data_IF_339218374742
#
_entry.id   IF_339218374742
#
_cell.length_a   1.000
_cell.length_b   1.000
_cell.length_c   1.000
_cell.angle_alpha   90.00
_cell.angle_beta   90.00
_cell.angle_gamma   90.00
#
_symmetry.space_group_name_H-M   'P 1'
#
loop_
_entity.id
_entity.type
_entity.pdbx_description
1 polymer ?
#
# COMPACT_ATOMS: atom_id res chain seq x y z
N UNK A 1 -21.76 3.45 12.24
CA UNK A 1 -20.71 3.07 11.60
C UNK A 1 -21.49 2.74 9.70
N UNK A 2 -20.40 2.84 9.03
CA UNK A 2 -20.88 3.47 7.78
C UNK A 2 -21.56 2.58 6.97
N UNK A 3 -22.76 2.69 6.17
CA UNK A 3 -23.56 2.13 5.61
C UNK A 3 -22.97 1.80 4.55
N UNK A 4 -22.80 0.62 3.78
CA UNK A 4 -22.26 -0.05 2.53
C UNK A 4 -22.65 -1.19 1.72
N UNK A 5 -22.56 -1.20 0.23
CA UNK A 5 -23.27 -2.16 -0.48
C UNK A 5 -22.24 -3.37 -0.13
N UNK A 6 -21.69 -3.50 1.35
CA UNK A 6 -20.67 -4.78 1.48
C UNK A 6 -21.11 -6.61 1.19
N UNK A 7 -22.58 -6.47 1.28
CA UNK A 7 -23.23 -7.75 1.11
C UNK A 7 -23.53 -7.82 -0.24
N UNK A 8 -23.31 -7.07 -1.27
CA UNK A 8 -22.71 -6.86 -2.80
C UNK A 8 -21.99 -7.05 -3.31
N UNK A 9 -20.87 -7.38 -2.37
CA UNK A 9 -19.53 -7.44 -2.93
C UNK A 9 -19.04 -9.02 -3.62
N UNK A 10 -18.43 -9.08 -4.44
CA UNK A 10 -18.09 -10.40 -4.14
C UNK A 10 -16.63 -10.87 -4.15
N UNK A 11 -16.59 -11.85 -3.16
CA UNK A 11 -15.28 -12.74 -3.08
C UNK A 11 -14.59 -13.29 -3.85
N UNK A 12 -13.73 -13.31 -4.33
CA UNK A 12 -13.09 -14.49 -5.19
C UNK A 12 -11.51 -14.74 -5.16
N UNK A 13 -11.20 -15.81 -5.39
CA UNK A 13 -9.73 -16.63 -5.35
C UNK A 13 -8.70 -15.59 -6.25
N UNK A 14 -7.69 -14.74 -5.69
CA UNK A 14 -6.64 -15.14 -6.84
C UNK A 14 -5.67 -15.51 -6.03
N UNK A 15 -4.83 -16.20 -7.15
CA UNK A 15 -3.35 -16.92 -6.64
C UNK A 15 -2.20 -16.57 -7.58
N UNK A 16 -1.01 -16.16 -6.65
CA UNK A 16 0.03 -15.76 -7.13
C UNK A 16 1.42 -16.61 -6.39
N UNK A 17 2.84 -16.59 -6.60
CA UNK A 17 3.53 -17.15 -6.11
C UNK A 17 5.04 -15.98 -5.03
N UNK A 18 5.17 -16.29 -4.62
CA UNK A 18 6.73 -15.47 -4.31
C UNK A 18 7.13 -15.11 -5.64
N UNK A 19 7.58 -13.97 -5.17
CA UNK A 19 8.31 -12.65 -6.41
C UNK A 19 9.84 -13.09 -6.54
N UNK A 20 10.57 -13.15 -7.23
CA UNK A 20 11.84 -13.49 -7.59
C UNK A 20 12.84 -11.79 -7.06
N UNK A 21 13.72 -11.25 -6.45
CA UNK A 21 14.06 -10.21 -5.70
C UNK A 21 14.56 -9.46 -7.54
N UNK A 22 14.37 -8.58 -7.74
CA UNK A 22 14.85 -7.57 -8.97
C UNK A 22 16.01 -6.55 -8.88
N UNK A 23 17.38 -7.22 -9.41
CA UNK A 23 18.31 -6.26 -9.16
C UNK A 23 19.29 -5.93 -10.87
N UNK A 24 19.23 -4.82 -11.48
CA UNK A 24 20.19 -4.76 -12.63
C UNK A 24 21.05 -5.22 -12.56
N UNK A 25 21.82 -5.34 -11.43
CA UNK A 25 23.34 -5.80 -11.22
C UNK A 25 24.27 -4.63 -11.69
N UNK A 26 23.80 -3.76 -11.83
CA UNK A 26 24.47 -2.00 -12.28
C UNK A 26 24.24 -1.14 -11.34
N UNK A 27 24.64 -0.23 -10.73
CA UNK A 27 24.53 1.31 -10.16
C UNK A 27 23.28 1.94 -10.95
N UNK A 28 22.19 2.26 -9.82
CA UNK A 28 21.25 3.67 -10.12
C UNK A 28 22.06 4.96 -9.72
N UNK A 29 21.28 6.03 -9.85
CA UNK A 29 21.84 7.40 -9.72
C UNK A 29 20.77 7.43 -8.54
N UNK A 30 21.32 8.58 -7.50
CA UNK A 30 20.36 9.41 -6.88
C UNK A 30 20.08 10.57 -7.43
N UNK A 31 18.77 11.27 -6.75
CA UNK A 31 18.69 12.91 -6.98
C UNK A 31 19.28 13.59 -7.03
N UNK A 32 20.68 13.51 -6.38
CA UNK A 32 22.21 14.27 -6.57
C UNK A 32 22.76 13.89 -7.95
N UNK A 33 22.25 13.11 -8.69
CA UNK A 33 23.65 12.13 -9.54
C UNK A 33 24.49 11.52 -9.20
N UNK A 34 24.70 11.15 -7.48
CA UNK A 34 25.53 10.27 -7.46
C UNK A 34 24.95 8.81 -7.36
N UNK A 35 25.78 7.68 -7.51
CA UNK A 35 25.81 6.53 -7.84
C UNK A 35 25.43 5.56 -6.51
N UNK A 36 24.83 4.69 -6.24
CA UNK A 36 24.35 3.60 -5.44
C UNK A 36 24.21 2.59 -5.89
N UNK A 37 24.35 1.23 -5.37
CA UNK A 37 23.99 -0.19 -5.44
C UNK A 37 23.57 -0.42 -4.48
N UNK A 38 22.16 -0.57 -4.18
CA UNK A 38 21.62 -1.50 -3.34
C UNK A 38 20.50 -2.34 -3.29
N UNK A 39 19.86 -3.19 -2.39
CA UNK A 39 18.45 -3.78 -2.12
C UNK A 39 17.54 -3.14 -2.62
N UNK A 40 16.45 -3.90 -3.67
CA UNK A 40 15.21 -2.83 -3.46
C UNK A 40 13.87 -3.72 -3.27
N UNK A 41 13.38 -4.12 -4.73
CA UNK A 41 11.79 -4.77 -4.90
C UNK A 41 12.09 -6.54 -5.05
N UNK A 42 10.94 -7.11 -4.47
CA UNK A 42 10.49 -8.59 -4.69
C UNK A 42 11.02 -9.37 -3.69
N UNK A 43 11.09 -10.48 -3.64
CA UNK A 43 11.22 -11.81 -2.59
C UNK A 43 10.25 -11.70 -0.89
N UNK A 44 11.56 -12.04 -0.01
CA UNK A 44 11.13 -12.32 1.49
C UNK A 44 12.01 -11.62 1.99
N UNK A 45 11.17 -10.46 2.42
CA UNK A 45 12.01 -9.12 3.56
C UNK A 45 12.04 -9.90 4.90
N UNK A 46 12.96 -10.27 5.38
CA UNK A 46 13.54 -10.67 6.39
C UNK A 46 12.70 -10.08 7.76
N UNK A 47 13.46 -9.06 7.37
CA UNK A 47 13.91 -7.90 8.61
C UNK A 47 13.34 -6.23 8.57
N UNK A 48 12.04 -6.19 7.49
CA UNK A 48 11.76 -5.34 7.38
C UNK A 48 10.40 -5.45 7.21
N UNK A 49 9.13 -4.57 7.72
CA UNK A 49 7.72 -5.28 8.37
C UNK A 49 6.94 -3.89 8.09
N UNK A 50 5.46 -4.25 8.12
CA UNK A 50 4.66 -3.46 8.42
C UNK A 50 4.93 -2.86 10.29
N UNK A 51 4.40 -1.79 9.95
CA UNK A 51 4.70 -0.59 11.71
C UNK A 51 6.61 -0.32 11.82
N UNK A 52 7.62 -0.93 10.56
CA UNK A 52 8.98 -0.28 10.45
C UNK A 52 9.04 1.28 9.76
N UNK A 53 10.01 2.07 10.02
CA UNK A 53 10.33 2.86 9.82
C UNK A 53 10.13 3.06 8.32
N UNK A 54 9.02 3.93 7.35
CA UNK A 54 9.81 3.76 5.97
C UNK A 54 10.71 4.85 5.38
N UNK A 55 11.87 4.93 6.14
CA UNK A 55 12.72 5.75 6.22
C UNK A 55 14.07 5.63 6.50
N UNK A 56 15.54 5.48 6.18
CA UNK A 56 16.43 5.35 7.34
C UNK A 56 17.67 3.64 6.63
N UNK A 57 16.51 2.39 5.84
CA UNK A 57 17.46 2.35 5.05
C UNK A 57 18.40 2.09 4.33
N UNK A 58 19.56 1.42 4.15
CA UNK A 58 20.13 1.30 3.12
C UNK A 58 19.49 0.66 1.99
N UNK A 59 18.91 0.96 1.22
CA UNK A 59 18.08 0.31 0.58
C UNK A 59 17.79 1.55 -0.59
N UNK A 60 17.13 0.70 -1.72
CA UNK A 60 15.81 1.80 -2.52
C UNK A 60 14.27 0.91 -3.31
N UNK A 61 13.38 0.66 -2.84
CA UNK A 61 11.90 0.95 -2.86
C UNK A 61 11.73 -0.79 -2.19
N UNK A 62 12.76 -0.71 -0.85
CA UNK A 62 12.24 -1.81 -0.04
C UNK A 62 10.77 -2.54 0.37
N UNK A 63 10.08 -3.65 -0.23
CA UNK A 63 8.98 -3.65 0.37
C UNK A 63 8.84 -4.78 1.40
N UNK A 64 8.18 -4.54 2.44
CA UNK A 64 8.01 -5.02 3.71
C UNK A 64 7.19 -6.78 3.95
N UNK A 65 8.33 -7.76 4.16
CA UNK A 65 7.39 -8.89 4.21
C UNK A 65 7.81 -9.40 3.18
N UNK A 66 6.61 -10.07 2.53
CA UNK A 66 6.63 -11.11 1.34
C UNK A 66 5.94 -10.01 -0.15
N UNK A 67 6.38 -10.03 -0.96
CA UNK A 67 6.42 -9.27 -2.38
C UNK A 67 5.95 -10.48 -3.23
N UNK A 68 4.32 -10.43 -3.76
CA UNK A 68 4.22 -11.77 -4.75
C UNK A 68 3.60 -11.38 -5.93
N UNK A 69 3.28 -11.66 -6.99
CA UNK A 69 3.00 -11.58 -8.34
C UNK A 69 2.56 -12.85 -8.74
N UNK A 70 1.83 -12.91 -9.86
CA UNK A 70 0.60 -14.21 -10.72
C UNK A 70 2.17 -14.98 -11.39
N UNK A 71 2.81 -13.87 -12.51
CA UNK A 71 3.61 -14.49 -13.17
C UNK A 71 4.79 -13.04 -13.48
N UNK A 72 5.88 -13.49 -13.02
CA UNK A 72 7.04 -12.40 -12.96
C UNK A 72 7.27 -12.27 -14.63
N UNK A 73 7.32 -13.01 -15.31
CA UNK A 73 7.53 -13.03 -16.78
C UNK A 73 6.69 -12.22 -17.64
N UNK A 74 5.28 -12.38 -17.29
CA UNK A 74 4.43 -11.86 -17.80
C UNK A 74 3.28 -11.16 -16.92
N UNK A 75 4.66 -9.78 -16.57
CA UNK A 75 4.53 -8.53 -15.37
C UNK A 75 2.92 -8.06 -15.76
N UNK A 76 3.25 -7.50 -17.12
CA UNK A 76 2.03 -6.46 -17.48
C UNK A 76 0.35 -7.20 -18.08
N UNK A 77 0.87 -8.31 -17.95
CA UNK A 77 -0.41 -9.28 -18.77
C UNK A 77 -1.79 -9.29 -17.72
N UNK A 78 -3.08 -9.59 -18.63
CA UNK A 78 -4.40 -9.50 -18.23
C UNK A 78 -4.36 -9.94 -16.64
N UNK A 79 -3.94 -11.40 -16.52
CA UNK A 79 -4.02 -12.00 -15.09
C UNK A 79 -3.14 -11.70 -14.41
N UNK A 80 -2.07 -10.92 -14.37
CA UNK A 80 -1.48 -10.23 -13.23
C UNK A 80 -2.15 -9.08 -13.04
N UNK A 81 -2.36 -8.20 -14.13
CA UNK A 81 -3.38 -7.55 -13.46
C UNK A 81 -4.86 -7.86 -12.81
N UNK A 82 -5.22 -8.67 -13.20
CA UNK A 82 -6.45 -9.38 -12.22
C UNK A 82 -5.79 -10.04 -10.63
N UNK A 83 -4.90 -10.52 -10.79
CA UNK A 83 -3.97 -10.47 -9.11
C UNK A 83 -3.93 -9.17 -8.06
N UNK A 84 -3.32 -8.67 -8.88
CA UNK A 84 -3.61 -7.26 -8.14
C UNK A 84 -4.74 -6.34 -8.38
N UNK A 85 -5.56 -6.48 -9.16
CA UNK A 85 -6.77 -5.89 -8.90
C UNK A 85 -7.70 -5.91 -8.09
N UNK A 86 -7.57 -7.44 -8.00
CA UNK A 86 -8.33 -8.06 -6.77
C UNK A 86 -8.24 -7.99 -5.13
N UNK A 87 -6.63 -8.54 -5.05
CA UNK A 87 -6.38 -7.87 -3.84
C UNK A 87 -6.45 -6.94 -3.23
N UNK A 88 -7.39 -6.79 -1.99
CA UNK A 88 -7.27 -5.47 -1.60
C UNK A 88 -6.46 -5.86 0.17
N UNK A 89 -6.00 -4.36 0.71
CA UNK A 89 -5.24 -4.09 1.93
C UNK A 89 -6.15 -4.58 3.03
N UNK A 90 -5.91 -5.45 3.93
CA UNK A 90 -6.35 -6.10 4.96
C UNK A 90 -7.18 -7.86 4.13
N UNK A 91 -6.98 -8.15 3.19
CA UNK A 91 -7.53 -9.13 2.97
C UNK A 91 -6.83 -10.22 3.24
N UNK A 92 -7.08 -11.82 3.77
CA UNK A 92 -7.01 -12.73 3.96
C UNK A 92 -5.35 -13.54 3.08
N UNK A 93 -4.56 -13.57 3.42
CA UNK A 93 -3.26 -14.58 2.13
C UNK A 93 -3.47 -16.20 2.55
N UNK A 94 -3.60 -17.07 2.04
CA UNK A 94 -2.94 -18.41 2.88
C UNK A 94 -1.89 -18.78 1.57
N UNK A 95 -0.81 -19.52 2.08
CA UNK A 95 0.36 -20.37 1.87
C UNK A 95 -0.38 -21.57 1.15
N UNK A 96 -0.22 -22.03 0.25
CA UNK A 96 -1.02 -23.13 -0.08
C UNK A 96 -0.13 -24.42 -0.50
N UNK A 97 1.00 -24.17 -1.09
CA UNK A 97 2.39 -24.94 -0.95
C UNK A 97 3.69 -25.12 0.08
N UNK A 98 4.50 -25.71 -0.09
CA UNK A 98 5.74 -25.60 0.94
C UNK A 98 5.92 -25.83 2.18
N UNK A 99 6.59 -25.70 3.08
CA UNK A 99 6.79 -26.23 4.42
C UNK A 99 5.96 -25.00 5.62
N UNK A 100 5.32 -23.96 4.35
CA UNK A 100 4.45 -23.44 5.10
C UNK A 100 3.37 -23.50 5.08
N UNK A 101 2.60 -24.42 4.35
CA UNK A 101 1.41 -24.77 3.80
C UNK A 101 0.29 -24.40 5.09
N UNK A 102 -0.60 -23.53 4.83
CA UNK A 102 -1.93 -23.56 5.82
C UNK A 102 -1.77 -22.53 6.64
N UNK A 103 -0.63 -21.60 6.61
CA UNK A 103 -0.33 -20.65 7.19
C UNK A 103 -0.93 -19.45 6.55
N UNK A 104 -1.29 -18.26 7.78
CA UNK A 104 -2.10 -16.94 6.46
C UNK A 104 -0.79 -16.30 7.10
N UNK A 105 -1.39 -15.12 6.32
CA UNK A 105 -1.04 -13.57 6.30
C UNK A 105 -2.09 -12.21 5.98
N UNK A 106 -1.86 -11.33 5.77
CA UNK A 106 -2.56 -10.17 5.44
C UNK A 106 -2.15 -9.15 4.08
N UNK A 107 -2.76 -9.13 3.10
CA UNK A 107 -2.22 -8.24 1.98
C UNK A 107 -2.29 -6.50 2.77
N UNK A 108 -0.66 -6.11 3.03
CA UNK A 108 -0.63 -4.68 2.99
C UNK A 108 -0.77 -3.69 2.14
N UNK A 109 -0.16 -3.98 0.73
CA UNK A 109 -0.01 -3.31 -0.08
C UNK A 109 0.30 -3.60 -1.48
N UNK A 110 -0.06 -2.80 -2.88
CA UNK A 110 0.21 -3.06 -3.98
C UNK A 110 1.03 -1.66 -4.68
N UNK A 111 2.08 -2.10 -5.14
CA UNK A 111 3.35 -1.92 -5.84
C UNK A 111 3.48 -1.77 -7.34
N UNK A 112 2.94 -0.47 -7.75
CA UNK A 112 2.47 -0.34 -9.12
C UNK A 112 4.06 -0.43 -9.99
N UNK A 113 3.98 -0.69 -11.75
CA UNK A 113 5.26 -1.07 -12.15
C UNK A 113 5.94 -2.43 -11.54
N UNK A 114 6.42 -2.58 -10.55
CA UNK A 114 6.55 -3.77 -9.92
C UNK A 114 5.09 -5.04 -10.18
N UNK A 115 4.01 -4.36 -10.17
CA UNK A 115 2.86 -5.13 -10.42
C UNK A 115 2.90 -6.25 -9.53
N UNK A 116 3.05 -5.79 -7.79
CA UNK A 116 3.49 -6.87 -6.76
C UNK A 116 2.45 -6.37 -5.51
N UNK A 117 1.91 -7.49 -5.28
CA UNK A 117 1.14 -7.84 -3.91
C UNK A 117 1.73 -8.05 -3.12
N UNK A 118 2.02 -6.97 -1.61
CA UNK A 118 2.33 -6.56 -0.61
C UNK A 118 1.89 -8.03 0.44
N UNK A 119 2.33 -9.11 1.25
CA UNK A 119 1.75 -9.48 2.39
C UNK A 119 2.49 -9.57 3.77
N UNK A 120 1.86 -9.71 4.45
CA UNK A 120 2.81 -9.69 6.10
C UNK A 120 2.18 -11.09 6.38
N UNK A 121 3.00 -11.62 7.06
CA UNK A 121 3.28 -13.09 7.54
C UNK A 121 4.10 -13.40 9.01
N UNK A 122 3.41 -14.01 9.98
CA UNK A 122 4.31 -14.24 10.94
C UNK A 122 5.64 -14.69 10.87
N UNK A 123 6.96 -14.01 11.91
CA UNK A 123 7.93 -14.45 11.63
C UNK A 123 8.46 -16.12 11.97
N UNK A 124 7.98 -16.82 12.19
CA UNK A 124 7.59 -18.50 11.91
C UNK A 124 7.36 -18.47 10.64
N UNK A 125 6.41 -18.29 10.23
CA UNK A 125 6.24 -18.61 8.66
C UNK A 125 7.21 -18.07 7.80
N UNK A 126 7.63 -16.67 7.65
CA UNK A 126 8.76 -16.08 6.95
C UNK A 126 9.91 -17.46 6.78
N UNK A 127 10.49 -17.80 8.13
CA UNK A 127 11.89 -18.85 7.62
C UNK A 127 10.70 -20.46 7.23
N UNK A 128 10.04 -20.37 6.48
CA UNK A 128 9.42 -21.58 6.02
C UNK A 128 9.13 -21.12 4.41
N UNK A 129 8.69 -20.02 4.06
CA UNK A 129 8.20 -20.06 3.11
C UNK A 129 9.84 -20.04 2.09
N UNK A 130 9.16 -20.06 0.66
CA UNK A 130 10.65 -20.30 -0.46
C UNK A 130 10.05 -19.69 -1.78
N UNK A 131 10.78 -18.82 -2.84
CA UNK A 131 10.14 -18.22 -3.68
C UNK A 131 9.55 -19.18 -4.55
N UNK A 132 9.34 -20.49 -4.37
CA UNK A 132 8.38 -21.32 -4.97
C UNK A 132 6.74 -21.02 -4.66
N UNK A 133 6.57 -21.15 -3.36
CA UNK A 133 5.51 -20.91 -2.85
C UNK A 133 4.79 -19.85 -3.14
N UNK A 134 3.15 -20.63 -3.29
CA UNK A 134 2.27 -20.37 -4.10
C UNK A 134 1.18 -19.79 -2.73
N UNK A 135 0.39 -18.82 -3.04
CA UNK A 135 0.08 -17.56 -2.64
C UNK A 135 -1.26 -17.66 -2.45
N UNK A 136 -2.61 -18.24 -1.81
CA UNK A 136 -4.05 -17.80 -2.36
C UNK A 136 -4.49 -16.64 -1.76
N UNK A 137 -5.49 -15.42 -2.05
CA UNK A 137 -6.21 -14.78 -1.21
C UNK A 137 -7.39 -15.13 -2.02
N UNK A 138 -8.13 -14.89 -0.41
CA UNK A 138 -9.68 -14.45 -0.52
C UNK A 138 -9.84 -12.89 -1.09
N UNK A 139 -9.67 -12.77 -2.15
CA UNK A 139 -9.74 -11.54 -2.47
C UNK A 139 -11.13 -10.90 -2.24
N UNK A 140 -11.42 -9.79 -1.47
CA UNK A 140 -12.89 -8.69 -1.37
C UNK A 140 -12.52 -7.42 -0.59
N UNK A 141 -13.44 -6.75 -1.48
CA UNK A 141 -13.05 -5.54 -1.23
C UNK A 141 -13.55 -4.34 -2.97
N UNK A 142 -12.96 -4.82 -4.00
CA UNK A 142 -13.10 -3.88 -5.19
C UNK A 142 -14.63 -3.87 -5.97
N UNK A 143 -14.77 -2.24 -5.96
CA UNK A 143 -16.56 -2.41 -6.13
C UNK A 143 -17.25 -2.14 -4.74
N UNK A 144 -16.74 -1.63 -3.79
CA UNK A 144 -17.04 -1.17 -2.29
C UNK A 144 -17.24 0.28 -2.20
N UNK A 145 -18.18 0.71 -1.82
CA UNK A 145 -19.10 2.27 -1.78
C UNK A 145 -19.76 2.43 -0.56
N UNK A 146 -19.67 3.75 -0.04
CA UNK A 146 -20.23 4.32 1.11
C UNK A 146 -21.33 5.23 0.50
N UNK A 147 -22.50 4.48 0.91
CA UNK A 147 -23.82 4.16 0.47
C UNK A 147 -24.12 5.95 0.75
N UNK A 148 -24.18 6.45 2.07
CA UNK A 148 -24.53 7.72 2.45
C UNK A 148 -23.46 8.69 1.74
N UNK A 149 -22.48 8.16 1.39
CA UNK A 149 -21.16 9.34 1.41
C UNK A 149 -20.76 9.00 -0.73
N UNK A 150 -21.75 9.47 -1.55
CA UNK A 150 -21.40 9.17 -2.90
C UNK A 150 -20.23 9.19 -3.47
N UNK A 151 -19.80 10.68 -3.09
CA UNK A 151 -18.63 11.48 -3.34
C UNK A 151 -17.38 10.76 -2.99
N UNK A 152 -17.37 10.11 -2.24
CA UNK A 152 -16.03 9.41 -1.49
C UNK A 152 -15.86 7.88 -1.99
N UNK A 153 -15.02 8.11 -3.02
CA UNK A 153 -14.82 6.69 -3.67
C UNK A 153 -13.79 6.01 -3.02
N UNK A 154 -13.91 4.14 -3.46
CA UNK A 154 -13.32 3.61 -2.06
C UNK A 154 -12.42 2.73 -2.81
N UNK A 155 -11.10 2.10 -2.35
CA UNK A 155 -10.61 1.14 -3.66
C UNK A 155 -9.36 0.48 -3.15
N UNK A 156 -9.21 -0.88 -3.30
CA UNK A 156 -8.25 -1.71 -2.62
C UNK A 156 -8.32 -1.99 -0.74
N UNK A 157 -9.73 -1.68 -0.48
CA UNK A 157 -9.75 -1.73 0.79
C UNK A 157 -10.88 -2.90 1.44
N UNK A 158 -10.40 -3.85 1.69
CA UNK A 158 -10.85 -4.68 2.59
C UNK A 158 -12.08 -4.37 3.50
N UNK A 159 -13.26 -4.46 3.43
CA UNK A 159 -14.26 -4.08 4.35
C UNK A 159 -14.26 -4.22 5.49
N UNK A 160 -13.90 -5.40 6.24
CA UNK A 160 -13.13 -5.58 7.54
C UNK A 160 -12.08 -4.51 8.02
N UNK A 161 -11.45 -4.03 6.98
CA UNK A 161 -10.32 -3.32 7.27
C UNK A 161 -11.68 -1.75 7.36
N UNK A 162 -11.82 -1.64 6.90
CA UNK A 162 -13.07 0.22 6.89
C UNK A 162 -13.68 -0.05 8.17
N UNK A 163 -14.49 -1.09 9.12
CA UNK A 163 -14.68 -1.15 10.02
C UNK A 163 -14.28 -0.96 10.84
N UNK A 164 -12.95 -0.87 10.88
CA UNK A 164 -11.80 -0.96 12.34
C UNK A 164 -10.84 0.68 12.21
N UNK A 165 -10.68 1.36 11.09
CA UNK A 165 -10.60 2.56 10.68
C UNK A 165 -10.89 3.44 11.57
N UNK A 166 -11.87 3.64 12.51
CA UNK A 166 -12.37 4.52 13.32
C UNK A 166 -12.57 5.31 12.51
N UNK A 167 -13.20 5.62 11.42
CA UNK A 167 -13.96 6.58 10.39
C UNK A 167 -15.26 6.88 11.38
N UNK A 168 -15.76 8.54 11.62
CA UNK A 168 -16.53 9.59 11.47
C UNK A 168 -17.60 9.99 10.95
N UNK A 169 -19.02 10.11 10.99
CA UNK A 169 -19.88 10.67 9.57
C UNK A 169 -20.02 11.64 10.65
N UNK A 170 -19.23 13.01 9.72
CA UNK A 170 -20.06 14.35 10.21
C UNK A 170 -20.48 15.13 9.05
N UNK A 171 -21.85 14.90 9.35
CA UNK A 171 -22.93 15.35 8.09
C UNK A 171 -22.63 14.57 6.85
N UNK A 172 -22.33 15.64 5.62
CA UNK A 172 -21.99 14.70 4.77
C UNK A 172 -20.27 14.28 4.23
N UNK A 173 -19.48 14.95 5.48
CA UNK A 173 -18.24 14.51 5.70
C UNK A 173 -17.58 13.02 6.14
N UNK A 174 -16.83 12.72 6.11
CA UNK A 174 -16.08 11.62 6.76
C UNK A 174 -14.82 12.17 7.42
N UNK A 175 -14.76 11.75 8.57
CA UNK A 175 -13.20 12.24 9.01
C UNK A 175 -12.47 10.79 9.36
N UNK A 176 -11.34 10.67 9.00
CA UNK A 176 -10.92 9.98 8.65
C UNK A 176 -9.14 9.96 9.28
N UNK A 177 -9.00 9.01 10.57
CA UNK A 177 -7.78 9.28 11.22
C UNK A 177 -6.75 8.74 10.27
N UNK A 178 -5.34 9.83 10.13
CA UNK A 178 -4.40 9.62 9.48
C UNK A 178 -2.92 9.78 10.58
N UNK A 179 -1.96 9.06 10.04
CA UNK A 179 -0.87 9.53 11.06
C UNK A 179 -0.23 10.79 10.13
N UNK A 180 -0.23 11.19 8.95
CA UNK A 180 0.31 12.93 8.96
C UNK A 180 -0.54 13.06 7.29
N UNK A 181 -0.50 14.12 7.08
CA UNK A 181 -1.21 14.88 5.75
C UNK A 181 0.26 15.79 5.17
N UNK A 182 0.29 14.70 3.70
CA UNK A 182 0.86 14.83 2.62
C UNK A 182 0.31 16.28 1.77
N UNK A 183 1.41 17.36 1.19
CA UNK A 183 0.88 18.27 0.59
C UNK A 183 1.29 17.54 -1.28
N UNK A 184 -0.17 17.62 -2.06
CA UNK A 184 -0.14 17.15 -2.99
C UNK A 184 0.50 17.43 -4.44
N UNK A 185 1.81 18.45 -3.63
CA UNK A 185 2.99 18.72 -4.61
C UNK A 185 4.35 17.80 -4.32
N UNK A 186 4.30 17.09 -3.30
CA UNK A 186 5.23 16.28 -3.11
C UNK A 186 4.74 14.86 -3.15
N UNK A 187 3.58 15.00 -4.02
CA UNK A 187 3.41 13.53 -5.20
C UNK A 187 4.49 13.34 -6.61
N UNK A 188 4.63 12.23 -6.61
CA UNK A 188 5.71 12.09 -7.89
C UNK A 188 5.56 10.70 -8.86
N UNK A 189 6.14 10.23 -8.95
CA UNK A 189 5.95 9.07 -9.58
C UNK A 189 4.91 7.96 -9.10
N UNK A 190 4.21 7.47 -10.43
CA UNK A 190 2.40 7.48 -10.47
C UNK A 190 1.39 8.01 -10.89
N UNK A 191 1.94 9.45 -10.59
CA UNK A 191 1.21 10.57 -11.02
C UNK A 191 0.66 10.54 -12.37
N UNK A 192 -0.58 10.61 -12.68
CA UNK A 192 -1.15 10.60 -14.03
C UNK A 192 -1.20 9.24 -14.96
N UNK A 193 -1.09 7.86 -14.06
CA UNK A 193 -1.86 6.83 -14.02
C UNK A 193 -2.96 6.29 -13.71
N UNK A 194 -3.66 5.44 -14.23
CA UNK A 194 -4.88 4.95 -14.15
C UNK A 194 -5.11 3.88 -13.39
N UNK A 195 -3.76 3.40 -12.94
CA UNK A 195 -3.21 1.99 -12.28
C UNK A 195 -4.05 2.43 -10.59
N UNK A 196 -5.06 2.64 -10.20
CA UNK A 196 -5.74 3.60 -8.39
C UNK A 196 -6.31 1.76 -7.95
N UNK A 197 -6.84 0.98 -9.04
CA UNK A 197 -6.83 -0.40 -8.33
C UNK A 197 -5.75 -1.56 -8.12
N UNK A 198 -4.52 -1.18 -8.83
CA UNK A 198 -3.24 -2.02 -9.08
C UNK A 198 -1.96 -1.53 -8.79
N UNK A 199 -1.92 -0.37 -7.87
CA UNK A 199 -0.82 -0.25 -7.57
C UNK A 199 -0.73 1.22 -6.79
N UNK A 200 0.56 2.19 -6.44
CA UNK A 200 0.62 2.98 -5.85
C UNK A 200 1.61 4.46 -6.88
N UNK A 201 1.40 5.52 -5.78
CA UNK A 201 2.16 6.10 -6.15
C UNK A 201 2.92 7.22 -5.10
N UNK A 202 4.29 7.71 -5.19
CA UNK A 202 5.12 8.27 -4.36
C UNK A 202 5.18 9.33 -3.62
N UNK A 203 5.55 9.78 -2.39
CA UNK A 203 5.85 11.24 -1.56
C UNK A 203 7.34 11.06 -2.27
N UNK A 204 7.71 11.86 -2.71
CA UNK A 204 8.57 12.48 -3.50
C UNK A 204 10.04 13.18 -2.09
N UNK A 205 11.19 12.72 -1.98
CA UNK A 205 11.53 12.95 -0.81
C UNK A 205 12.90 13.70 -1.19
N UNK A 206 12.95 14.34 -2.51
CA UNK A 206 14.46 14.92 -2.63
C UNK A 206 14.14 16.28 -2.01
N UNK A 207 13.42 17.06 -1.82
CA UNK A 207 13.47 18.21 -0.87
C UNK A 207 13.39 17.85 0.77
N UNK A 208 14.27 17.73 1.18
CA UNK A 208 14.64 16.97 2.70
C UNK A 208 14.34 17.97 3.63
N UNK A 209 14.52 18.85 3.46
CA UNK A 209 14.17 20.12 4.28
C UNK A 209 13.16 20.13 4.64
N UNK A 210 11.74 20.07 3.15
CA UNK A 210 10.21 19.52 3.19
C UNK A 210 9.53 18.89 3.90
N UNK A 211 10.40 17.89 3.81
CA UNK A 211 9.93 16.24 4.23
C UNK A 211 10.37 16.39 5.93
N UNK A 212 11.25 17.08 6.67
CA UNK A 212 11.49 17.38 8.11
C UNK A 212 10.69 18.35 8.71
N UNK A 213 10.50 19.46 8.08
CA UNK A 213 9.56 20.63 8.30
C UNK A 213 8.12 20.07 8.42
N UNK A 214 7.38 18.84 7.99
CA UNK A 214 6.43 18.35 8.01
C UNK A 214 6.19 16.68 8.81
N UNK A 215 7.59 16.51 8.84
CA UNK A 215 7.61 15.78 10.14
C UNK A 215 7.06 13.86 9.06
N UNK A 216 7.42 14.09 7.64
CA UNK A 216 7.33 12.98 6.98
C UNK A 216 8.36 11.72 6.93
N UNK A 217 8.99 12.05 7.58
CA UNK A 217 10.77 11.51 7.95
C UNK A 217 10.24 9.93 8.96
N UNK A 218 9.22 10.43 9.90
CA UNK A 218 8.64 9.88 10.67
C UNK A 218 7.67 8.34 10.17
N UNK A 219 7.23 8.43 9.24
CA UNK A 219 6.22 7.32 8.44
C UNK A 219 6.88 6.37 8.94
N UNK A 220 5.84 5.25 8.51
CA UNK A 220 6.19 3.88 9.15
C UNK A 220 5.59 3.14 7.97
N UNK A 221 5.64 1.91 7.16
CA UNK A 221 5.12 1.39 6.51
C UNK A 221 3.30 0.78 7.72
N UNK A 222 3.01 0.82 6.43
CA UNK A 222 1.37 0.66 6.92
C UNK A 222 0.87 1.93 7.64
N UNK A 223 1.23 3.03 7.63
CA UNK A 223 0.70 4.03 7.90
C UNK A 223 -0.35 4.38 7.13
N UNK A 224 -1.61 5.27 7.68
CA UNK A 224 -3.19 5.64 6.64
C UNK A 224 -2.19 7.70 6.92
N UNK A 225 -2.09 7.75 5.09
CA UNK A 225 -1.86 8.98 5.13
C UNK A 225 -3.12 9.79 4.15
N UNK A 226 -3.12 11.14 4.36
CA UNK A 226 -3.89 11.77 3.78
C UNK A 226 -2.96 12.38 2.81
N UNK A 227 -3.41 12.83 1.70
CA UNK A 227 -2.48 13.51 0.54
C UNK A 227 -3.82 14.39 -0.12
N UNK A 228 -3.01 16.00 -0.03
CA UNK A 228 -4.30 17.21 0.09
C UNK A 228 -4.22 17.25 -1.06
N UNK A 229 -5.06 18.02 -1.90
CA UNK A 229 -5.49 18.35 -3.64
C UNK A 229 -4.89 17.57 -4.81
N UNK A 230 -4.90 16.18 -4.46
CA UNK A 230 -4.92 15.30 -5.31
C UNK A 230 -6.29 14.39 -5.01
N UNK A 231 -6.77 14.00 -6.34
CA UNK A 231 -8.07 13.17 -6.94
C UNK A 231 -7.57 12.10 -7.46
N UNK A 232 -8.23 10.74 -6.91
CA UNK A 232 -7.50 9.24 -7.28
C UNK A 232 -8.57 8.80 -7.92
N UNK A 233 -9.66 9.47 -8.18
CA UNK A 233 -10.95 8.82 -8.53
C UNK A 233 -11.18 7.90 -9.73
N UNK A 234 -10.51 8.00 -10.80
CA UNK A 234 -10.09 7.51 -12.11
C UNK A 234 -9.35 7.69 -13.12
N UNK A 235 -7.98 8.41 -12.15
CA UNK A 235 -6.52 8.86 -12.77
C UNK A 235 -6.07 9.38 -11.67
N UNK A 236 -4.57 9.42 -11.19
CA UNK A 236 -3.85 10.14 -10.32
C UNK A 236 -4.14 12.00 -10.56
N UNK A 237 -4.45 12.84 -10.00
CA UNK A 237 -4.07 14.20 -10.69
C UNK A 237 -4.36 14.90 -9.67
N UNK A 238 -3.26 16.63 -10.01
CA UNK A 238 -3.53 17.19 -8.93
C UNK A 238 -4.97 17.96 -8.81
N UNK A 239 -5.89 18.32 -7.84
CA UNK A 239 -7.13 18.29 -8.24
C UNK A 239 -7.67 19.37 -6.62
N UNK A 240 -7.53 20.84 -6.72
CA UNK A 240 -7.18 21.73 -5.50
C UNK A 240 -8.59 21.44 -4.69
N UNK A 241 -8.87 20.75 -3.72
CA UNK A 241 -9.50 20.61 -2.74
C UNK A 241 -9.92 19.41 -2.55
N UNK A 242 -9.60 18.38 -3.46
CA UNK A 242 -9.40 17.24 -3.41
C UNK A 242 -8.51 16.53 -2.09
N UNK A 243 -9.14 14.97 -1.45
CA UNK A 243 -8.10 14.37 -0.55
C UNK A 243 -8.34 13.26 -1.54
N UNK A 244 -7.22 12.32 -0.63
CA UNK A 244 -6.83 11.07 -1.11
C UNK A 244 -6.54 10.63 0.20
N UNK A 245 -7.12 8.81 0.40
CA UNK A 245 -6.34 8.55 1.73
C UNK A 245 -5.55 7.62 1.78
N UNK A 246 -4.69 6.87 1.56
CA UNK A 246 -3.95 6.15 1.25
C UNK A 246 -2.95 4.94 2.50
N UNK A 247 -2.26 4.05 2.06
CA UNK A 247 -1.50 3.26 2.86
C UNK A 247 -0.10 3.84 2.15
N UNK A 248 0.71 3.31 3.35
CA UNK A 248 2.32 3.63 3.04
C UNK A 248 2.75 2.06 2.99
N UNK A 249 3.50 1.74 2.01
CA UNK A 249 3.41 0.66 1.51
C UNK A 249 5.10 0.02 1.04
N UNK A 250 5.91 0.93 0.36
CA UNK A 250 7.19 0.45 0.46
C UNK A 250 8.16 1.51 0.87
N UNK A 251 9.25 1.35 1.04
CA UNK A 251 10.57 2.38 1.71
C UNK A 251 10.77 3.69 1.29
N UNK A 252 11.38 4.75 1.31
CA UNK A 252 11.54 5.41 0.84
C UNK A 252 13.17 5.07 -0.29
N UNK A 253 13.13 6.41 -1.23
CA UNK A 253 13.89 5.85 -2.08
C UNK A 253 15.18 6.95 -2.77
N UNK A 254 16.03 6.46 -3.20
CA UNK A 254 16.97 7.65 -3.36
C UNK A 254 16.45 8.27 -5.30
N UNK A 255 16.27 7.49 -5.96
CA UNK A 255 15.62 8.27 -7.45
C UNK A 255 15.16 9.38 -7.39
N UNK A 256 15.01 10.45 -8.74
CA UNK A 256 14.41 11.37 -8.29
C UNK A 256 13.07 11.33 -8.62
N UNK A 257 12.06 12.44 -8.08
CA UNK A 257 10.19 12.07 -8.48
C UNK A 257 9.69 10.31 -7.90
N UNK A 258 10.77 9.89 -6.67
CA UNK A 258 10.38 8.61 -6.13
C UNK A 258 10.40 8.76 -4.46
N UNK A 259 9.77 7.84 -3.52
CA UNK A 259 10.24 7.75 -2.22
C UNK A 259 9.16 7.01 -1.39
N UNK A 260 8.43 6.90 -0.29
CA UNK A 260 8.23 5.76 0.42
C UNK A 260 6.29 5.83 -0.77
N UNK A 261 6.13 4.56 -1.13
CA UNK A 261 4.95 4.54 -2.03
C UNK A 261 3.60 4.19 -1.05
N UNK A 262 2.81 5.22 -1.71
CA UNK A 262 1.15 5.23 -1.01
C UNK A 262 0.09 4.34 -2.22
N UNK A 263 -0.38 3.08 -1.71
CA UNK A 263 -1.82 2.53 -2.23
C UNK A 263 -3.11 3.47 -2.09
N UNK A 264 -3.73 4.22 -2.81
CA UNK A 264 -4.95 4.70 -2.53
C UNK A 264 -6.19 3.67 -1.76
N UNK A 265 -6.32 3.90 -1.14
CA UNK A 265 -7.58 3.23 -0.19
C UNK A 265 -9.02 4.00 -0.57
N UNK A 266 -8.88 5.37 -0.36
CA UNK A 266 -10.36 6.59 -0.37
C UNK A 266 -9.84 7.52 -1.40
N UNK A 267 -10.97 8.23 -1.73
CA UNK A 267 -10.82 9.40 -2.68
C UNK A 267 -11.66 10.69 -2.85
N UNK A 268 -11.68 11.58 -2.15
CA UNK A 268 -13.41 12.34 -2.08
C UNK A 268 -12.66 13.66 -3.68
N UNK A 269 -13.11 13.73 -4.85
CA UNK A 269 -12.59 14.67 -5.50
C UNK A 269 -13.21 16.13 -4.92
N UNK A 270 -14.15 16.12 -4.48
CA UNK A 270 -14.55 17.28 -3.86
C UNK A 270 -14.69 17.70 -2.57
N UNK A 271 -13.72 16.93 -1.95
CA UNK A 271 -13.11 17.37 -0.65
C UNK A 271 -13.48 16.88 0.64
N UNK A 272 -14.52 16.04 0.81
CA UNK A 272 -15.80 15.45 1.83
C UNK A 272 -14.73 14.46 2.63
N UNK A 273 -13.17 14.03 2.43
CA UNK A 273 -12.64 13.63 3.87
C UNK A 273 -11.92 14.35 4.38
N UNK A 274 -12.62 14.67 5.85
CA UNK A 274 -11.60 15.50 6.42
C UNK A 274 -10.56 14.18 7.32
N UNK A 275 -9.23 14.56 7.11
CA UNK A 275 -8.40 13.95 8.00
C UNK A 275 -8.12 14.57 9.35
N UNK A 276 -8.02 13.35 10.49
CA UNK A 276 -7.70 13.94 11.68
C UNK A 276 -6.35 13.20 12.07
N UNK A 277 -5.36 14.08 12.68
CA UNK A 277 -3.98 13.35 13.09
C UNK A 277 -3.95 12.97 13.94
N UNK A 278 -3.77 11.38 14.16
CA UNK A 278 -3.56 10.25 14.96
C UNK A 278 -2.49 9.33 14.67
N UNK A 279 -1.62 9.46 15.51
CA UNK A 279 -0.03 8.35 15.52
C UNK A 279 -0.49 7.22 15.79
N UNK A 280 -1.73 6.55 15.74
CA UNK A 280 -1.92 5.66 15.80
C UNK A 280 -2.02 4.87 14.70
N UNK A 281 -2.78 5.20 13.64
CA UNK A 281 -3.57 5.32 12.41
C UNK A 281 -2.74 4.73 11.56
N UNK A 282 -2.66 3.52 11.71
CA UNK A 282 -1.57 2.18 10.88
C UNK A 282 -2.07 1.12 10.80
N UNK A 283 -1.98 0.48 9.73
CA UNK A 283 -2.72 -0.63 9.66
C UNK A 283 -2.24 -2.20 10.72
N UNK A 284 -1.15 -1.86 10.44
CA UNK A 284 -0.14 -2.98 11.44
C UNK A 284 -0.94 -2.59 12.89
N UNK A 285 -1.19 -1.67 13.32
CA UNK A 285 -1.96 -1.28 14.80
C UNK A 285 -3.72 -2.32 14.94
N UNK A 286 -4.36 -1.90 13.50
CA UNK A 286 -6.06 -1.79 13.39
C UNK A 286 -5.99 -3.37 13.25
N UNK A 287 -5.04 -4.26 12.60
CA UNK A 287 -5.18 -5.65 12.01
C UNK A 287 -3.84 -6.49 12.86
N UNK A 288 -3.58 -6.18 14.13
CA UNK A 288 -2.68 -6.55 15.14
C UNK A 288 -1.10 -7.54 13.90
N UNK A 289 -0.67 -6.62 13.06
CA UNK A 289 0.29 -7.74 11.86
C UNK A 289 1.18 -6.87 12.28
N UNK A 290 2.71 -7.28 11.35
CA UNK A 290 3.76 -7.01 11.40
C UNK A 290 4.67 -6.78 12.63
N UNK A 291 4.87 -5.46 12.81
CA UNK A 291 5.82 -5.34 14.36
C UNK A 291 4.48 -4.83 15.63
N UNK A 292 3.09 -5.03 15.26
CA UNK A 292 2.19 -5.18 16.48
C UNK A 292 1.62 -6.29 16.29
N UNK A 293 1.92 -7.58 16.28
CA UNK A 293 1.38 -8.84 16.27
C UNK A 293 1.82 -9.48 17.78
N UNK A 294 0.96 -9.53 18.11
CA UNK A 294 0.49 -10.12 19.55
C UNK A 294 1.47 -11.83 19.63
N UNK A 295 1.87 -12.09 20.07
CA UNK A 295 2.47 -13.30 20.72
C UNK A 295 1.53 -13.99 21.13
#
# INVERSE_FOLDING_TARGET
MLRTNRDRLVMISVQGTIVNPEHSGKHSFDHQGRPFMLPGTGGITYNVKVGDPAFGWEADHVEPGVSTILDQSKRYEGPNRGYNFYACIGNTARVVSGDAKGATGVVTGHHGGAEHVLIDFPDDVLEKLTLDDKILIKAFGQGLKLLDHPEVYVYNLDPDLLEKMDIEERGEDIVVPVAAIVPGMLMGSGVGSTSMGTGDYDIMTADSKTIEELGLQNLRFGDLVAITDHDNAFGRCYRKGAVTIGVVIHSDCKLAGHGPGVTTIMTSPSGKIIPRLDSNANIGKILNIGRFRKE
#
